data_IF_466542455168
#
_entry.id   IF_466542455168
#
_cell.length_a   1.000
_cell.length_b   1.000
_cell.length_c   1.000
_cell.angle_alpha   90.00
_cell.angle_beta   90.00
_cell.angle_gamma   90.00
#
_symmetry.space_group_name_H-M   'P 1'
#
loop_
_entity.id
_entity.type
_entity.pdbx_description
1 polymer ?
#
# COMPACT_ATOMS: atom_id res chain seq x y z
N UNK A 1 -12.43 -15.39 -7.58
CA UNK A 1 -11.83 -13.97 -7.00
C UNK A 1 -10.13 -13.97 -6.37
N UNK A 2 -10.11 -15.20 -5.36
CA UNK A 2 -9.55 -14.90 -4.45
C UNK A 2 -8.32 -14.91 -4.71
N UNK A 3 -7.84 -15.59 -5.34
CA UNK A 3 -6.11 -15.56 -6.03
C UNK A 3 -5.91 -14.33 -6.63
N UNK A 4 -6.05 -13.45 -7.09
CA UNK A 4 -5.88 -11.93 -6.99
C UNK A 4 -5.29 -11.25 -5.87
N UNK A 5 -6.46 -11.02 -4.91
CA UNK A 5 -6.09 -10.63 -3.74
C UNK A 5 -5.00 -10.92 -2.77
N UNK A 6 -5.15 -12.55 -3.14
CA UNK A 6 -3.87 -13.61 -2.35
C UNK A 6 -2.45 -12.51 -2.85
N UNK A 7 -2.38 -12.50 -4.30
CA UNK A 7 -1.29 -12.57 -4.95
C UNK A 7 -0.97 -10.78 -5.23
N UNK A 8 -1.83 -9.98 -4.85
CA UNK A 8 -1.89 -8.71 -4.47
C UNK A 8 -1.65 -8.38 -3.01
N UNK A 9 -2.03 -9.05 -2.02
CA UNK A 9 -1.84 -8.95 -0.69
C UNK A 9 -0.57 -9.90 -0.77
N UNK A 10 0.12 -10.55 -1.01
CA UNK A 10 1.74 -10.82 -0.75
C UNK A 10 2.74 -9.64 -1.68
N UNK A 11 2.17 -9.26 -2.64
CA UNK A 11 3.07 -8.10 -3.37
C UNK A 11 2.82 -6.48 -2.21
N UNK A 12 1.78 -6.79 -1.69
CA UNK A 12 1.45 -5.14 -0.96
C UNK A 12 2.77 -5.99 0.69
N UNK A 13 2.70 -7.01 0.94
CA UNK A 13 3.42 -7.57 1.76
C UNK A 13 4.85 -7.50 2.00
N UNK A 14 4.89 -7.74 0.58
CA UNK A 14 6.60 -7.83 0.11
C UNK A 14 7.13 -6.26 0.41
N UNK A 15 6.19 -5.15 -0.08
CA UNK A 15 6.78 -4.10 -0.02
C UNK A 15 6.62 -3.32 1.50
N UNK A 16 5.78 -3.65 1.91
CA UNK A 16 5.43 -3.23 4.04
C UNK A 16 6.76 -3.71 4.61
N UNK A 17 6.88 -4.94 4.15
CA UNK A 17 8.18 -5.47 4.91
C UNK A 17 10.28 -4.82 4.60
N UNK A 18 9.83 -4.71 3.11
CA UNK A 18 10.78 -3.53 2.75
C UNK A 18 10.80 -2.44 2.98
N UNK A 19 9.63 -1.61 3.05
CA UNK A 19 9.53 -0.08 3.65
C UNK A 19 9.77 0.15 5.00
N UNK A 20 9.88 -0.89 5.96
CA UNK A 20 10.55 -1.37 7.53
C UNK A 20 11.53 -1.43 7.30
N UNK A 21 11.98 -1.94 6.80
CA UNK A 21 13.81 -2.09 6.71
C UNK A 21 14.36 -0.54 5.77
N UNK A 22 13.60 0.35 5.49
CA UNK A 22 13.82 1.47 4.85
C UNK A 22 14.31 1.22 3.36
N UNK A 23 13.94 0.05 2.69
CA UNK A 23 14.18 -0.49 1.42
C UNK A 23 12.88 0.05 0.53
N UNK A 24 13.05 0.27 -0.55
CA UNK A 24 11.70 0.04 -1.90
C UNK A 24 11.51 -1.05 -2.44
N UNK A 25 10.65 -1.19 -2.68
CA UNK A 25 10.40 -2.82 -3.89
C UNK A 25 9.64 -2.40 -5.27
N UNK A 26 8.35 -1.86 -4.35
CA UNK A 26 7.27 -1.18 -5.53
C UNK A 26 7.13 0.12 -5.82
N UNK A 27 7.21 1.37 -4.76
CA UNK A 27 7.03 2.46 -4.82
C UNK A 27 7.72 2.87 -5.98
N UNK A 28 9.45 2.88 -6.37
CA UNK A 28 10.17 3.44 -7.41
C UNK A 28 10.71 2.82 -8.43
N UNK A 29 10.09 1.50 -8.70
CA UNK A 29 9.71 0.67 -9.50
C UNK A 29 9.55 1.56 -11.22
N UNK A 30 9.09 2.62 -11.60
CA UNK A 30 8.75 3.11 -12.24
C UNK A 30 10.00 4.31 -12.87
N UNK A 31 10.61 3.99 -13.90
CA UNK A 31 10.95 5.27 -14.25
C UNK A 31 10.48 6.66 -14.10
N UNK A 32 9.26 6.91 -13.73
CA UNK A 32 8.46 7.83 -13.39
C UNK A 32 8.20 8.69 -12.27
N UNK A 33 8.61 8.37 -11.52
CA UNK A 33 8.91 8.61 -9.65
C UNK A 33 10.27 8.91 -9.51
N UNK A 34 10.83 9.98 -9.63
CA UNK A 34 12.43 9.79 -9.26
C UNK A 34 12.36 10.58 -7.72
N UNK A 35 13.59 9.23 -7.16
CA UNK A 35 13.94 9.00 -5.57
C UNK A 35 14.37 10.63 -4.89
N UNK A 36 14.58 10.89 -5.61
CA UNK A 36 15.62 12.19 -5.20
C UNK A 36 14.48 13.05 -5.12
N UNK A 37 13.19 13.48 -5.72
CA UNK A 37 12.31 14.31 -5.51
C UNK A 37 11.42 14.41 -4.42
N UNK A 38 12.10 13.25 -3.55
CA UNK A 38 11.08 12.98 -2.24
C UNK A 38 11.88 13.07 -1.12
N UNK A 39 11.59 13.03 0.25
CA UNK A 39 11.92 13.05 0.97
C UNK A 39 11.35 11.29 1.77
N UNK A 40 12.28 10.63 1.40
CA UNK A 40 12.08 8.98 1.48
C UNK A 40 11.83 8.86 3.06
N UNK A 41 12.34 9.36 4.06
CA UNK A 41 12.00 9.09 5.40
C UNK A 41 11.26 9.43 5.60
N UNK A 42 10.23 10.24 4.90
CA UNK A 42 8.69 11.38 5.90
C UNK A 42 7.98 10.21 4.83
N UNK A 43 8.34 9.68 3.27
CA UNK A 43 7.23 8.56 2.73
C UNK A 43 7.16 7.95 3.13
N UNK A 44 8.21 6.73 3.66
CA UNK A 44 8.22 5.70 4.00
C UNK A 44 7.54 5.37 5.72
N UNK A 45 7.62 6.93 6.16
CA UNK A 45 7.31 6.56 7.73
C UNK A 45 5.50 6.44 7.59
N UNK A 46 5.02 6.69 6.34
CA UNK A 46 3.67 6.87 6.15
C UNK A 46 3.30 5.66 5.39
N UNK A 47 4.00 5.48 4.08
CA UNK A 47 3.40 4.13 3.19
C UNK A 47 3.93 2.93 3.94
N UNK A 48 4.45 2.55 4.80
CA UNK A 48 4.92 1.69 5.65
C UNK A 48 3.00 1.30 5.87
N UNK A 49 2.25 2.15 7.04
CA UNK A 49 1.40 2.01 7.20
C UNK A 49 0.42 1.85 6.54
N UNK A 50 0.42 2.59 5.48
CA UNK A 50 -0.88 2.30 4.38
C UNK A 50 -0.77 0.58 3.98
N UNK A 51 0.66 0.56 2.89
CA UNK A 51 1.27 -1.01 3.05
C UNK A 51 0.61 -1.97 3.40
N UNK A 52 0.66 -1.79 4.90
CA UNK A 52 0.52 -3.10 6.10
C UNK A 52 -1.40 -3.25 5.73
N UNK A 53 -1.79 -1.90 5.80
CA UNK A 53 -3.18 -2.21 6.11
C UNK A 53 -3.96 -2.27 4.73
N UNK A 54 -3.47 -2.32 3.61
CA UNK A 54 -3.79 -2.99 2.13
C UNK A 54 -3.24 -3.82 2.00
N UNK A 55 -1.86 -4.69 2.90
CA UNK A 55 -2.27 -6.30 2.96
C UNK A 55 -2.80 -6.83 4.05
N UNK A 56 -3.30 -6.52 5.11
CA UNK A 56 -4.00 -6.80 5.91
C UNK A 56 -5.70 -6.54 5.25
N UNK A 57 -6.16 -5.63 3.99
CA UNK A 57 -7.48 -6.16 4.20
C UNK A 57 -7.53 -6.80 2.92
N UNK A 58 -6.65 -6.89 1.78
CA UNK A 58 -6.54 -7.80 0.84
C UNK A 58 -6.48 -9.86 1.24
N UNK A 59 -5.95 -9.62 2.18
CA UNK A 59 -5.50 -11.32 2.97
C UNK A 59 -7.32 -10.93 3.74
N UNK A 60 -7.64 -10.17 4.31
CA UNK A 60 -9.32 -10.78 4.62
C UNK A 60 -10.11 -10.68 3.46
N UNK A 61 -10.01 -10.06 2.77
CA UNK A 61 -10.76 -10.52 1.52
C UNK A 61 -10.31 -12.07 0.61
N UNK A 62 -8.94 -12.01 0.52
CA UNK A 62 -8.81 -13.33 -0.14
C UNK A 62 -9.16 -15.04 0.67
N UNK A 63 -9.51 -14.45 2.25
CA UNK A 63 -9.69 -15.28 2.69
C UNK A 63 -11.38 -15.43 3.46
N UNK A 64 -11.88 -14.52 2.44
CA UNK A 64 -13.33 -14.38 3.11
C UNK A 64 -13.78 -14.29 4.27
N UNK A 65 -12.95 -13.18 5.36
CA UNK A 65 -13.02 -13.57 7.06
C UNK A 65 -14.32 -12.42 7.18
N UNK A 66 -15.10 -12.01 6.48
CA UNK A 66 -16.33 -11.21 6.68
C UNK A 66 -17.37 -11.68 6.09
N UNK A 67 -17.28 -12.58 5.47
CA UNK A 67 -18.03 -12.81 4.31
C UNK A 67 -18.65 -11.74 3.29
N UNK A 68 -19.57 -11.67 1.87
CA UNK A 68 -19.70 -10.61 1.69
C UNK A 68 -19.95 -8.76 2.23
N UNK A 69 -20.73 -9.04 3.05
CA UNK A 69 -20.59 -7.26 3.50
C UNK A 69 -18.88 -7.16 4.47
N UNK A 70 -18.61 -8.69 4.69
CA UNK A 70 -16.90 -7.75 5.24
C UNK A 70 -16.12 -7.21 3.72
N UNK A 71 -15.81 -8.10 3.18
CA UNK A 71 -15.52 -7.87 1.51
C UNK A 71 -15.79 -6.59 1.12
N UNK A 72 -16.69 -6.31 1.15
CA UNK A 72 -17.20 -5.09 0.79
C UNK A 72 -16.59 -3.80 1.58
N UNK A 73 -16.03 -3.43 3.25
CA UNK A 73 -15.79 -2.97 3.85
C UNK A 73 -14.66 -3.35 3.84
N UNK A 74 -13.97 -3.79 3.84
CA UNK A 74 -12.38 -4.01 3.14
C UNK A 74 -12.35 -3.69 1.91
N UNK A 75 -12.46 -3.59 0.49
CA UNK A 75 -12.90 -2.96 -0.50
C UNK A 75 -12.89 -1.29 -0.21
N UNK A 76 -13.36 -1.19 0.65
CA UNK A 76 -14.47 0.32 1.07
C UNK A 76 -12.80 0.86 1.72
N UNK A 77 -12.20 0.18 2.77
CA UNK A 77 -10.87 0.70 2.96
C UNK A 77 -9.91 0.77 2.26
N UNK A 78 -9.27 -0.49 1.26
CA UNK A 78 -8.62 -0.49 0.20
C UNK A 78 -8.74 1.02 -0.73
N UNK A 79 -9.52 1.05 -0.89
CA UNK A 79 -10.17 2.67 -2.00
C UNK A 79 -9.60 3.79 -1.03
N UNK A 80 -10.20 3.80 0.14
CA UNK A 80 -9.66 4.86 0.93
C UNK A 80 -8.23 5.48 1.20
N UNK A 81 -7.58 4.32 1.41
CA UNK A 81 -5.84 3.91 1.50
C UNK A 81 -5.44 3.97 0.24
N UNK A 82 -5.88 4.02 -1.17
CA UNK A 82 -5.43 4.38 -2.45
C UNK A 82 -5.44 5.86 -2.45
N UNK A 83 -6.44 6.64 -2.39
CA UNK A 83 -6.73 8.12 -2.28
C UNK A 83 -5.29 8.54 -1.10
N UNK A 84 -5.24 7.79 0.06
CA UNK A 84 -4.36 8.36 0.72
C UNK A 84 -2.46 8.17 0.14
N UNK A 85 -2.37 7.04 -0.36
CA UNK A 85 -1.01 6.68 -1.33
C UNK A 85 -1.24 7.75 -2.27
N UNK A 86 -2.33 8.10 -2.80
CA UNK A 86 -1.94 9.41 -4.12
C UNK A 86 -2.12 10.72 -3.22
N UNK A 87 -2.32 10.48 -2.42
CA UNK A 87 -2.15 12.33 -1.83
C UNK A 87 -0.44 12.39 -1.05
N UNK A 88 -0.25 11.36 -0.54
CA UNK A 88 1.53 10.94 -0.41
C UNK A 88 2.42 11.59 -0.99
N UNK A 89 2.22 10.84 -2.83
CA UNK A 89 3.10 10.90 -3.45
C UNK A 89 2.92 12.50 -4.21
N UNK A 90 1.37 13.04 -4.22
CA UNK A 90 0.94 14.18 -4.75
C UNK A 90 1.53 15.37 -4.26
N UNK A 91 1.37 15.24 -2.34
CA UNK A 91 1.74 16.13 -1.60
C UNK A 91 2.90 17.11 -1.25
N UNK A 92 3.02 18.83 -1.85
CA UNK A 92 4.09 18.99 -1.64
C UNK A 92 4.83 18.65 0.05
N UNK A 93 4.26 18.52 0.61
CA UNK A 93 4.88 18.34 2.03
C UNK A 93 5.66 16.77 2.34
N UNK A 94 5.79 15.94 1.26
CA UNK A 94 6.77 14.93 0.89
C UNK A 94 7.55 15.10 -0.23
N UNK A 95 7.64 16.29 -0.62
CA UNK A 95 8.83 16.16 -1.86
C UNK A 95 9.77 17.00 -1.26
N UNK A 96 10.82 17.05 -1.65
CA UNK A 96 12.32 18.11 -1.71
C UNK A 96 12.47 19.07 -2.44
#
# INVERSE_FOLDING_TARGET
>A
MDILFFLTGCLGLAETIDLFCGKDFLIFISDSIDPKRYNLKKVYAVEKWLFAIDTLSLFGMAFHLGGGTGDLVLAAVVLVTLFAHVYVFKSRNFRV
#
